data_IF_102838852854
#
_entry.id   IF_102838852854
#
_cell.length_a   1.000
_cell.length_b   1.000
_cell.length_c   1.000
_cell.angle_alpha   90.00
_cell.angle_beta   90.00
_cell.angle_gamma   90.00
#
_symmetry.space_group_name_H-M   'P 1'
#
loop_
_entity.id
_entity.type
_entity.pdbx_description
1 polymer ?
#
# COMPACT_ATOMS: atom_id res chain seq x y z
N UNK A 1 5.41 3.53 14.70
CA UNK A 1 4.04 2.58 14.16
C UNK A 1 4.17 1.30 14.61
N UNK A 2 3.02 0.26 14.67
CA UNK A 2 3.05 -0.92 14.76
C UNK A 2 2.78 -1.55 13.32
N UNK A 3 3.20 -2.88 13.07
CA UNK A 3 2.81 -2.95 11.70
C UNK A 3 2.82 -4.92 11.70
N UNK A 4 1.98 -5.75 11.15
CA UNK A 4 1.64 -7.16 11.14
C UNK A 4 2.86 -7.74 9.78
N UNK A 5 4.24 -8.80 10.76
CA UNK A 5 5.03 -9.25 9.38
C UNK A 5 4.28 -11.07 9.33
N UNK A 6 4.36 -11.14 8.29
CA UNK A 6 4.34 -12.94 7.80
C UNK A 6 5.67 -12.95 7.93
N UNK A 7 6.34 -13.38 9.10
CA UNK A 7 7.64 -14.15 9.07
C UNK A 7 8.20 -15.60 9.04
N UNK A 8 7.06 -16.20 8.82
CA UNK A 8 7.26 -17.63 8.08
C UNK A 8 5.38 -18.47 8.18
N UNK A 9 5.46 -19.68 8.14
CA UNK A 9 4.55 -20.18 7.54
C UNK A 9 3.49 -20.31 9.29
N UNK A 10 2.45 -19.78 8.84
CA UNK A 10 1.45 -19.84 10.01
C UNK A 10 2.07 -18.43 11.03
N UNK A 11 2.98 -18.17 10.83
CA UNK A 11 4.02 -16.87 11.76
C UNK A 11 3.49 -15.64 11.40
N UNK A 12 3.07 -14.96 12.43
CA UNK A 12 2.36 -13.10 12.32
C UNK A 12 3.38 -12.60 13.38
N UNK A 13 3.99 -11.68 13.23
CA UNK A 13 4.62 -10.74 14.58
C UNK A 13 4.41 -9.52 14.21
N UNK A 14 3.90 -8.86 15.34
CA UNK A 14 4.17 -7.50 15.41
C UNK A 14 5.54 -6.61 15.88
N UNK A 15 5.62 -5.84 14.86
CA UNK A 15 6.71 -5.19 14.97
C UNK A 15 6.50 -3.56 14.56
N UNK A 16 7.49 -3.33 15.89
CA UNK A 16 7.59 -1.73 15.89
C UNK A 16 8.49 -1.03 14.84
N UNK A 17 8.23 -0.23 13.70
CA UNK A 17 9.02 0.65 13.18
C UNK A 17 8.49 1.92 13.23
N UNK A 18 9.81 3.10 12.67
CA UNK A 18 9.65 4.42 12.60
C UNK A 18 8.23 4.89 11.95
N UNK A 19 7.98 5.77 12.38
CA UNK A 19 6.98 6.43 11.57
C UNK A 19 7.23 7.27 10.76
N UNK A 20 6.41 6.85 9.76
CA UNK A 20 6.96 7.13 8.14
C UNK A 20 6.68 8.57 7.67
N UNK A 21 7.54 8.98 6.87
CA UNK A 21 7.72 10.36 5.98
C UNK A 21 7.36 10.59 4.47
N UNK A 22 6.59 11.62 4.14
CA UNK A 22 6.50 11.09 3.12
C UNK A 22 7.67 11.71 1.70
N UNK A 23 7.64 10.78 0.55
CA UNK A 23 8.69 11.21 -0.39
C UNK A 23 7.97 12.09 -0.69
N UNK A 24 8.94 13.19 -1.53
CA UNK A 24 8.85 14.53 -2.58
C UNK A 24 7.29 13.94 -3.10
N UNK A 25 7.08 13.03 -3.82
CA UNK A 25 5.75 12.46 -4.61
C UNK A 25 5.11 11.57 -3.92
N UNK A 26 4.87 11.39 -2.16
CA UNK A 26 3.82 11.11 -2.09
C UNK A 26 3.93 11.26 -0.81
N UNK A 27 2.79 10.09 0.11
CA UNK A 27 1.73 10.77 1.46
C UNK A 27 2.06 9.92 2.12
N UNK A 28 1.68 10.29 3.34
CA UNK A 28 1.14 9.45 4.63
C UNK A 28 0.18 9.75 4.67
N UNK A 29 -0.10 8.16 5.12
CA UNK A 29 -1.61 7.90 5.40
C UNK A 29 -2.00 7.34 7.03
N UNK A 30 -2.88 7.51 7.30
CA UNK A 30 -3.84 7.45 9.16
C UNK A 30 -4.25 6.35 8.70
N UNK A 31 -3.88 4.99 8.53
CA UNK A 31 -5.04 3.53 8.60
C UNK A 31 -5.81 3.69 9.52
N UNK A 32 -7.35 3.75 8.81
CA UNK A 32 -8.24 3.48 9.88
C UNK A 32 -8.88 2.31 9.69
N UNK A 33 -8.97 1.34 8.24
CA UNK A 33 -9.46 -0.31 8.16
C UNK A 33 -8.27 -0.56 7.34
N UNK A 34 -7.54 -2.06 7.64
CA UNK A 34 -7.27 -2.73 6.58
C UNK A 34 -7.78 -4.23 6.30
N UNK A 35 -8.27 -4.00 5.33
CA UNK A 35 -8.99 -5.51 4.79
C UNK A 35 -8.09 -7.22 4.64
N UNK A 36 -8.73 -8.05 4.83
CA UNK A 36 -7.64 -9.05 4.73
C UNK A 36 -8.09 -9.81 3.44
N UNK A 37 -6.74 -9.74 2.41
CA UNK A 37 -7.23 -10.64 1.01
C UNK A 37 -7.09 -12.07 0.94
N UNK A 38 -7.36 -12.58 -0.10
CA UNK A 38 -7.14 -14.34 -0.37
C UNK A 38 -5.40 -14.11 -0.09
N UNK A 39 -4.60 -12.78 -1.14
CA UNK A 39 -3.35 -13.37 -0.74
C UNK A 39 -2.38 -12.92 0.44
N UNK A 40 -3.20 -12.50 1.22
CA UNK A 40 -2.83 -12.67 2.65
C UNK A 40 -2.70 -13.53 3.53
N UNK A 41 -3.68 -14.33 3.42
CA UNK A 41 -4.33 -15.50 3.64
C UNK A 41 -3.20 -16.54 3.06
N UNK A 42 -2.90 -16.90 1.68
CA UNK A 42 -2.27 -17.74 0.75
C UNK A 42 -0.20 -17.05 1.40
N UNK A 43 -0.17 -16.18 1.90
CA UNK A 43 0.85 -15.51 2.37
C UNK A 43 1.39 -16.16 3.79
N UNK A 44 0.57 -16.15 4.47
CA UNK A 44 0.23 -16.80 5.89
C UNK A 44 0.44 -18.29 5.74
N UNK A 45 -0.10 -18.84 4.83
CA UNK A 45 -0.54 -20.51 4.61
C UNK A 45 0.90 -21.02 4.42
N UNK A 46 1.35 -20.32 3.29
CA UNK A 46 2.70 -20.73 2.37
C UNK A 46 4.27 -20.14 3.36
N UNK A 47 4.09 -18.90 4.10
CA UNK A 47 5.53 -18.75 4.67
C UNK A 47 6.21 -17.69 3.88
N UNK A 48 5.18 -17.68 2.55
CA UNK A 48 5.97 -16.70 1.62
C UNK A 48 5.17 -15.11 1.53
N UNK A 49 5.69 -14.04 2.27
CA UNK A 49 4.90 -12.89 1.76
C UNK A 49 5.24 -12.29 0.08
N UNK A 50 4.09 -11.97 -0.20
CA UNK A 50 4.11 -10.87 -1.51
C UNK A 50 5.00 -9.66 -1.51
N UNK A 51 4.85 -9.50 -0.25
CA UNK A 51 6.05 -8.36 -0.41
C UNK A 51 6.94 -8.58 1.29
N UNK A 52 8.47 -8.16 0.88
CA UNK A 52 8.82 -8.84 2.14
C UNK A 52 8.68 -8.34 3.27
N UNK A 53 8.36 -6.77 2.97
CA UNK A 53 7.77 -5.86 4.18
C UNK A 53 6.86 -6.23 5.01
N UNK A 54 5.83 -5.60 4.67
CA UNK A 54 4.36 -5.41 5.39
C UNK A 54 3.38 -5.77 4.41
N UNK A 55 2.58 -6.80 5.12
CA UNK A 55 1.10 -6.74 4.77
C UNK A 55 0.62 -6.06 4.77
N UNK A 56 -0.68 -6.63 3.83
CA UNK A 56 -2.07 -5.22 3.67
C UNK A 56 -1.62 -4.54 2.57
N UNK A 57 -3.21 -4.82 1.99
CA UNK A 57 -2.94 -4.06 0.18
C UNK A 57 -4.84 -3.41 -0.20
N UNK A 58 -5.35 -3.37 1.11
CA UNK A 58 -7.10 -3.56 1.34
C UNK A 58 -7.24 -2.40 2.18
N UNK A 59 -6.77 -1.03 2.52
CA UNK A 59 -6.84 -0.20 3.35
C UNK A 59 -7.49 1.04 2.92
N UNK A 60 -8.68 1.76 3.96
CA UNK A 60 -8.71 2.80 3.35
C UNK A 60 -8.37 4.31 4.50
N UNK A 61 -7.93 4.92 4.86
CA UNK A 61 -7.20 5.79 5.90
C UNK A 61 -7.58 7.63 5.81
N UNK A 62 -6.66 8.41 6.50
CA UNK A 62 -6.41 9.54 5.68
C UNK A 62 -5.17 10.17 6.03
N UNK A 63 -5.15 11.01 4.79
CA UNK A 63 -3.83 11.60 4.42
C UNK A 63 -3.17 12.48 5.78
N UNK A 64 -2.14 12.40 6.32
CA UNK A 64 -1.85 13.28 7.56
C UNK A 64 -0.16 13.48 7.26
N UNK A 65 0.25 13.18 6.36
CA UNK A 65 0.91 14.03 5.45
C UNK A 65 1.67 14.13 4.31
N UNK A 66 1.77 15.24 3.78
CA UNK A 66 1.89 15.12 1.94
C UNK A 66 3.68 15.66 1.58
N UNK A 67 3.90 15.15 0.88
CA UNK A 67 5.28 15.31 0.32
C UNK A 67 5.44 16.85 -0.87
N UNK A 68 6.48 17.84 -1.19
CA UNK A 68 6.40 18.58 -1.58
C UNK A 68 6.23 18.83 -3.04
N UNK A 69 6.12 17.95 -3.65
CA UNK A 69 5.62 17.48 -5.20
C UNK A 69 4.35 17.34 -5.17
N UNK A 70 3.48 16.85 -4.11
CA UNK A 70 1.79 16.38 -3.98
C UNK A 70 1.18 17.72 -4.11
N UNK A 71 0.30 17.59 -5.46
CA UNK A 71 -0.67 19.05 -5.94
C UNK A 71 -1.90 18.53 -5.79
N UNK A 72 -2.48 17.14 -5.82
CA UNK A 72 -4.07 16.64 -6.13
C UNK A 72 -4.48 16.50 -4.88
N UNK A 73 -3.49 16.41 -3.69
CA UNK A 73 -4.47 15.86 -2.63
C UNK A 73 -3.76 16.76 -1.13
N UNK A 74 -4.58 16.69 -0.13
CA UNK A 74 -4.26 17.53 1.25
C UNK A 74 -4.73 16.39 2.18
N UNK A 75 -3.73 17.52 3.41
CA UNK A 75 -4.13 16.49 4.72
C UNK A 75 -5.31 16.59 4.61
N UNK A 76 -5.94 15.36 5.48
CA UNK A 76 -7.25 15.07 6.01
C UNK A 76 -7.83 14.49 5.25
N UNK A 77 -7.55 14.78 3.31
CA UNK A 77 -8.25 13.67 2.85
C UNK A 77 -8.41 12.58 3.10
N UNK A 78 -9.92 11.49 2.58
CA UNK A 78 -9.93 10.53 2.75
C UNK A 78 -9.45 9.68 1.59
N UNK A 79 -9.01 8.84 1.84
CA UNK A 79 -7.95 7.76 0.45
C UNK A 79 -8.44 6.25 0.91
N UNK A 80 -7.95 5.78 -0.29
CA UNK A 80 -8.37 4.23 -0.63
C UNK A 80 -7.20 3.79 -1.10
N UNK A 81 -6.59 2.72 -1.16
CA UNK A 81 -5.23 2.23 -1.95
C UNK A 81 -6.42 1.60 -2.97
N UNK A 82 -5.31 1.79 -3.96
CA UNK A 82 -5.40 0.93 -5.49
C UNK A 82 -4.14 -0.59 -5.10
N UNK A 83 -4.81 -1.27 -5.68
CA UNK A 83 -4.13 -2.61 -5.36
C UNK A 83 -2.79 -2.65 -6.29
N UNK A 84 -2.77 -2.25 -7.18
CA UNK A 84 -1.98 -2.09 -8.46
C UNK A 84 -1.33 -0.45 -8.36
N UNK A 85 -0.20 -0.23 -7.80
CA UNK A 85 0.25 1.34 -8.37
C UNK A 85 0.11 1.10 -10.33
N UNK A 86 -0.08 1.93 -11.21
CA UNK A 86 0.10 2.31 -12.35
C UNK A 86 1.56 2.61 -12.77
N UNK A 87 2.13 1.88 -13.45
CA UNK A 87 3.53 2.63 -14.27
C UNK A 87 3.38 3.62 -14.72
N UNK A 88 2.19 4.13 -15.08
CA UNK A 88 2.14 5.32 -15.77
C UNK A 88 2.71 5.51 -17.20
N UNK A 89 3.21 4.62 -17.66
CA UNK A 89 4.31 4.60 -19.05
C UNK A 89 3.69 3.90 -20.12
N UNK A 90 3.20 2.62 -19.78
CA UNK A 90 2.38 1.99 -20.69
C UNK A 90 1.25 2.22 -21.77
N UNK A 91 0.77 1.52 -22.33
CA UNK A 91 -0.19 2.26 -23.51
C UNK A 91 -1.82 2.64 -23.18
N UNK A 92 -2.11 1.96 -21.89
CA UNK A 92 -3.39 2.12 -21.37
C UNK A 92 -3.37 3.11 -20.09
N UNK A 93 -2.25 3.20 -18.91
CA UNK A 93 -2.00 3.91 -18.46
C UNK A 93 -1.92 5.42 -18.97
N UNK A 94 -1.16 5.67 -20.48
CA UNK A 94 -1.43 7.19 -20.83
C UNK A 94 -2.44 7.80 -21.45
N UNK A 95 -3.30 6.78 -21.87
CA UNK A 95 -4.90 6.74 -22.34
C UNK A 95 -5.91 6.91 -21.01
N UNK A 96 -5.21 6.57 -19.88
CA UNK A 96 -5.88 7.32 -18.82
C UNK A 96 -6.60 6.13 -18.08
N UNK A 97 -6.26 4.89 -18.86
CA UNK A 97 -6.98 4.04 -18.09
C UNK A 97 -5.80 2.39 -17.42
N UNK A 98 -5.33 3.33 -16.22
CA UNK A 98 -4.55 2.72 -15.20
C UNK A 98 -4.94 1.62 -14.53
N UNK A 99 -6.30 1.22 -14.47
CA UNK A 99 -6.92 -0.26 -14.10
C UNK A 99 -6.15 -1.28 -14.63
N UNK A 100 -6.08 -0.90 -15.99
CA UNK A 100 -5.45 -1.83 -17.23
C UNK A 100 -3.86 -1.91 -17.54
N UNK A 101 -3.47 -1.19 -16.21
CA UNK A 101 -1.83 -1.37 -16.66
C UNK A 101 -1.34 -2.65 -17.15
N UNK A 102 -0.37 -2.64 -17.87
CA UNK A 102 -0.25 -4.13 -18.41
C UNK A 102 1.30 -4.15 -17.53
N UNK A 103 1.90 -3.61 -16.83
CA UNK A 103 3.67 -3.72 -16.00
C UNK A 103 3.07 -4.36 -14.72
N UNK A 104 1.68 -3.80 -13.82
CA UNK A 104 1.48 -3.74 -12.19
C UNK A 104 1.01 -5.18 -11.80
N UNK A 105 0.70 -6.32 -12.56
CA UNK A 105 0.81 -7.67 -12.78
C UNK A 105 1.67 -8.18 -13.60
#
# INVERSE_FOLDING_TARGET
MFAALITGRHQLELVEFPDPTPADRGVVVDIALCGICGTDIHAYQSGQPYNPAICGHEWAGTISAIGREVKDLSEGDRVVVAVAPACGRCAPCRAGQSDRCMVSF
#
